data_IF_451413265314
#
_entry.id   IF_451413265314
#
_cell.length_a   1.000
_cell.length_b   1.000
_cell.length_c   1.000
_cell.angle_alpha   90.00
_cell.angle_beta   90.00
_cell.angle_gamma   90.00
#
_symmetry.space_group_name_H-M   'P 1'
#
loop_
_entity.id
_entity.type
_entity.pdbx_description
1 polymer ?
#
# COMPACT_ATOMS: atom_id res chain seq x y z
N UNK A 1 -13.58 6.82 -4.14
CA UNK A 1 -13.23 8.13 -2.95
C UNK A 1 -11.60 7.88 -3.21
N UNK A 2 -11.49 9.01 -2.55
CA UNK A 2 -9.64 9.31 -2.37
C UNK A 2 -9.96 9.49 -1.11
N UNK A 3 -9.24 8.99 -0.27
CA UNK A 3 -8.92 9.13 1.37
C UNK A 3 -8.01 10.04 0.98
N UNK A 4 -8.09 11.85 2.09
CA UNK A 4 -7.33 12.64 2.36
C UNK A 4 -6.03 12.36 3.63
N UNK A 5 -6.81 11.92 4.44
CA UNK A 5 -6.68 11.78 6.22
C UNK A 5 -7.08 10.79 6.76
N UNK A 6 -6.78 9.80 8.04
CA UNK A 6 -7.12 9.16 8.56
C UNK A 6 -8.59 8.65 8.75
N UNK A 7 -9.17 10.10 9.80
CA UNK A 7 -10.67 9.64 9.31
C UNK A 7 -11.76 9.49 8.38
N UNK A 8 -11.19 10.18 7.25
CA UNK A 8 -11.77 9.64 5.88
C UNK A 8 -11.94 7.85 5.57
N UNK A 9 -10.48 7.10 6.20
CA UNK A 9 -11.15 5.83 6.25
C UNK A 9 -11.82 5.60 7.45
N UNK A 10 -12.23 5.82 8.50
CA UNK A 10 -12.98 5.68 9.46
C UNK A 10 -14.56 6.02 9.29
N UNK A 11 -14.68 6.92 8.63
CA UNK A 11 -15.91 7.46 8.09
C UNK A 11 -16.24 6.73 7.11
N UNK A 12 -15.85 6.36 5.90
CA UNK A 12 -15.64 5.56 4.40
C UNK A 12 -16.17 3.95 5.44
N UNK A 13 -15.95 3.34 6.22
CA UNK A 13 -15.75 2.10 6.80
C UNK A 13 -17.52 1.69 7.28
N UNK A 14 -17.23 3.24 8.31
CA UNK A 14 -18.83 3.45 8.82
C UNK A 14 -20.35 3.29 8.30
N UNK A 15 -20.17 4.47 7.01
CA UNK A 15 -21.03 4.71 6.04
C UNK A 15 -21.13 3.58 5.23
N UNK A 16 -20.06 2.77 4.93
CA UNK A 16 -20.27 1.56 3.82
C UNK A 16 -21.04 0.36 4.98
N UNK A 17 -20.85 0.07 6.16
CA UNK A 17 -21.70 -0.49 6.90
C UNK A 17 -23.30 -0.09 7.40
N UNK A 18 -23.26 1.09 7.36
CA UNK A 18 -24.36 1.66 7.26
C UNK A 18 -25.68 1.70 6.30
N UNK A 19 -24.77 1.88 5.29
CA UNK A 19 -25.55 1.50 3.97
C UNK A 19 -25.39 0.29 3.26
N UNK A 20 -24.95 -0.78 3.71
CA UNK A 20 -24.67 -2.35 3.03
C UNK A 20 -24.05 -2.05 1.76
N UNK A 21 -22.93 -0.82 1.81
CA UNK A 21 -22.39 -1.24 0.26
C UNK A 21 -21.27 -1.76 0.64
N UNK A 22 -20.69 -2.59 -0.47
CA UNK A 22 -19.04 -2.96 -0.55
C UNK A 22 -18.03 -2.12 -0.54
N UNK A 23 -17.26 -2.61 0.35
CA UNK A 23 -15.91 -1.16 -0.12
C UNK A 23 -14.71 -2.11 -0.22
N UNK A 24 -14.32 -1.85 -1.42
CA UNK A 24 -13.13 -2.61 -2.15
C UNK A 24 -11.32 -1.51 -1.74
N UNK A 25 -10.58 -2.01 -1.56
CA UNK A 25 -9.90 -1.41 -0.98
C UNK A 25 -8.73 -1.13 -1.95
N UNK A 26 -7.93 0.05 -2.86
CA UNK A 26 -7.03 0.38 -4.04
C UNK A 26 -5.84 0.97 -3.24
N UNK A 27 -5.12 0.21 -3.21
CA UNK A 27 -3.44 0.92 -2.98
C UNK A 27 -2.69 1.24 -4.41
N UNK A 28 -1.95 0.09 -5.19
CA UNK A 28 -1.33 0.12 -6.20
C UNK A 28 -2.18 -0.20 -7.20
N UNK A 29 -3.42 -0.94 -7.55
CA UNK A 29 -3.86 -1.37 -8.66
C UNK A 29 -3.09 -2.92 -9.27
N UNK A 30 -2.09 -3.46 -8.97
CA UNK A 30 -1.35 -4.44 -9.00
C UNK A 30 -2.39 -5.88 -9.03
N UNK A 31 -3.52 -5.53 -8.48
CA UNK A 31 -4.24 -6.98 -8.36
C UNK A 31 -4.39 -7.76 -9.98
N UNK A 32 -3.91 -8.93 -9.62
CA UNK A 32 -4.07 -9.26 -11.37
C UNK A 32 -5.41 -9.92 -11.74
N UNK A 33 -6.34 -9.67 -10.73
CA UNK A 33 -7.91 -10.15 -11.35
C UNK A 33 -8.93 -8.97 -10.84
N UNK A 34 -8.13 -7.93 -10.50
CA UNK A 34 -8.98 -7.09 -10.61
C UNK A 34 -9.64 -6.52 -9.30
N UNK A 35 -9.22 -7.62 -8.02
CA UNK A 35 -10.16 -7.97 -6.83
C UNK A 35 -10.63 -6.64 -6.49
N UNK A 36 -9.51 -5.49 -6.30
CA UNK A 36 -9.32 -4.19 -5.38
C UNK A 36 -10.19 -2.92 -5.98
N UNK A 37 -10.58 -3.52 -7.27
CA UNK A 37 -11.12 -2.49 -7.85
C UNK A 37 -12.31 -3.03 -8.91
N UNK A 38 -12.94 -4.45 -8.81
CA UNK A 38 -13.91 -4.65 -9.90
C UNK A 38 -14.86 -5.55 -8.44
N UNK A 39 -16.18 -5.13 -8.78
CA UNK A 39 -17.17 -6.40 -7.98
C UNK A 39 -18.68 -6.19 -8.90
N UNK A 40 -18.98 -7.08 -8.56
CA UNK A 40 -20.35 -7.70 -9.06
C UNK A 40 -21.86 -7.52 -8.56
N UNK A 41 -21.63 -6.35 -7.33
CA UNK A 41 -22.59 -5.51 -6.27
C UNK A 41 -22.13 -4.38 -6.34
N UNK A 42 -22.75 -3.88 -5.91
CA UNK A 42 -23.09 -2.10 -5.71
C UNK A 42 -21.68 -2.67 -4.74
N UNK A 43 -21.02 -1.17 -5.10
CA UNK A 43 -19.34 -1.05 -4.23
C UNK A 43 -18.76 0.24 -4.72
N UNK A 44 -17.81 0.67 -3.52
CA UNK A 44 -17.37 1.92 -3.95
C UNK A 44 -15.65 1.33 -3.29
N UNK A 45 -14.61 1.84 -4.30
CA UNK A 45 -13.43 2.50 -3.81
C UNK A 45 -13.00 2.60 -3.12
N UNK A 46 -12.22 2.33 -1.65
CA UNK A 46 -11.29 3.51 -1.00
C UNK A 46 -10.01 3.46 -1.45
N UNK A 47 -9.80 4.56 -2.32
CA UNK A 47 -8.63 4.53 -3.01
C UNK A 47 -7.45 5.44 -1.69
N UNK A 48 -6.48 4.52 -1.68
CA UNK A 48 -5.34 4.68 -0.66
C UNK A 48 -4.22 5.72 -1.32
N UNK A 49 -4.44 6.70 -2.56
CA UNK A 49 -3.48 7.92 -2.88
C UNK A 49 -2.61 8.51 -2.39
N UNK A 50 -2.96 9.31 -1.42
CA UNK A 50 -2.23 10.37 -0.59
C UNK A 50 -1.70 9.70 0.54
N UNK A 51 -1.78 8.26 0.66
CA UNK A 51 -0.74 7.54 1.39
C UNK A 51 0.47 6.69 1.34
N UNK A 52 1.26 7.95 1.03
CA UNK A 52 2.31 7.09 0.41
C UNK A 52 3.98 7.48 1.12
N UNK A 53 3.88 7.75 2.23
CA UNK A 53 4.86 8.78 3.05
C UNK A 53 5.71 7.50 3.60
N UNK A 54 7.06 7.78 3.42
CA UNK A 54 8.47 6.46 4.03
C UNK A 54 9.30 7.22 4.89
N UNK A 55 9.10 6.44 6.27
CA UNK A 55 9.98 7.16 7.40
C UNK A 55 11.12 5.63 7.73
N UNK A 56 12.49 6.13 7.42
CA UNK A 56 13.26 4.97 7.80
C UNK A 56 13.81 5.82 8.82
N UNK A 57 13.96 5.34 10.27
CA UNK A 57 14.59 5.42 11.39
C UNK A 57 15.90 4.33 11.27
N UNK A 58 17.02 4.69 11.17
CA UNK A 58 18.91 4.42 11.13
C UNK A 58 19.36 3.67 12.24
N UNK A 59 18.93 4.39 13.66
CA UNK A 59 19.07 4.09 14.85
C UNK A 59 18.46 3.02 15.12
N UNK A 60 17.12 3.28 14.71
CA UNK A 60 16.17 2.22 15.63
C UNK A 60 15.71 0.80 14.53
N UNK A 61 16.64 0.77 13.59
CA UNK A 61 16.68 -0.41 12.63
C UNK A 61 15.15 -0.14 11.75
N UNK A 62 14.27 0.43 12.21
CA UNK A 62 12.75 0.17 11.75
C UNK A 62 12.67 1.51 10.68
N UNK A 63 11.08 0.67 9.35
CA UNK A 63 11.25 1.89 8.86
C UNK A 63 9.38 1.57 8.64
N UNK A 64 8.85 3.23 8.81
CA UNK A 64 7.36 3.00 8.74
C UNK A 64 7.36 3.41 7.30
N UNK A 65 6.09 1.97 6.47
CA UNK A 65 5.64 2.61 5.14
C UNK A 65 3.99 2.63 5.38
N UNK A 66 3.59 4.13 4.56
CA UNK A 66 2.19 3.87 4.43
C UNK A 66 1.37 3.24 2.72
N UNK A 67 0.43 2.78 3.05
CA UNK A 67 -0.10 1.58 2.58
C UNK A 67 0.20 1.58 1.26
N UNK A 68 -0.05 2.67 0.51
CA UNK A 68 0.19 3.77 -1.01
C UNK A 68 1.58 3.63 -1.45
N UNK A 69 2.62 3.57 -0.37
CA UNK A 69 4.37 3.35 -0.68
C UNK A 69 4.61 2.57 -1.23
N UNK A 70 5.65 3.08 -2.63
CA UNK A 70 5.59 2.01 -3.59
C UNK A 70 6.90 1.67 -3.39
N UNK A 71 7.48 0.40 -3.62
CA UNK A 71 8.16 -0.23 -3.38
C UNK A 71 9.58 0.14 -4.09
N UNK A 72 9.51 0.58 -5.10
CA UNK A 72 10.80 1.32 -6.39
C UNK A 72 11.33 2.14 -4.88
N UNK A 73 10.55 3.34 -4.29
CA UNK A 73 10.78 4.09 -3.51
C UNK A 73 11.10 4.35 -2.26
N UNK A 74 10.52 3.01 -1.78
CA UNK A 74 11.10 2.03 -0.48
C UNK A 74 12.50 1.33 -0.83
N UNK A 75 12.97 0.87 -2.27
CA UNK A 75 14.39 0.87 -1.65
C UNK A 75 15.39 1.61 -2.60
N UNK A 76 14.69 2.75 -3.06
CA UNK A 76 15.57 3.96 -3.04
C UNK A 76 15.93 4.59 -1.52
N UNK A 77 14.56 5.02 -0.87
CA UNK A 77 15.04 5.19 0.25
C UNK A 77 15.87 4.88 1.66
N UNK A 78 15.65 3.90 1.35
CA UNK A 78 16.72 2.62 2.02
C UNK A 78 18.08 3.31 1.50
N UNK A 79 18.34 2.54 0.39
CA UNK A 79 19.71 2.94 -0.63
C UNK A 79 20.43 3.76 -0.15
N UNK A 80 19.78 5.29 -0.02
CA UNK A 80 19.90 6.40 0.50
C UNK A 80 20.61 6.56 1.71
N UNK A 81 20.16 6.00 2.58
CA UNK A 81 20.44 5.62 3.73
C UNK A 81 21.21 5.27 4.59
N UNK A 82 21.23 3.77 3.61
CA UNK A 82 22.41 2.56 4.39
C UNK A 82 22.81 2.04 2.79
N UNK A 83 24.09 2.34 2.87
CA UNK A 83 24.94 1.88 1.43
C UNK A 83 24.87 0.22 1.37
N UNK A 84 24.61 -0.45 1.91
CA UNK A 84 24.71 -2.07 1.94
C UNK A 84 23.40 -2.88 2.02
N UNK A 85 21.98 -2.09 2.39
CA UNK A 85 21.00 -2.82 2.19
C UNK A 85 20.44 -3.58 0.93
N UNK A 86 20.73 -4.84 0.86
CA UNK A 86 19.79 -5.44 0.03
C UNK A 86 18.16 -5.14 0.05
N UNK A 87 17.51 -5.14 -0.92
CA UNK A 87 16.48 -5.15 -1.39
C UNK A 87 15.59 -5.57 -1.72
N UNK A 88 14.93 -6.73 -0.88
CA UNK A 88 14.08 -8.28 -1.23
C UNK A 88 13.47 -8.03 -2.89
N UNK A 89 12.88 -7.07 -3.48
CA UNK A 89 11.66 -6.97 -3.78
C UNK A 89 12.07 -6.13 -5.68
N UNK A 90 12.62 -6.68 -6.31
CA UNK A 90 13.09 -5.91 -7.80
C UNK A 90 12.20 -6.01 -8.75
N UNK A 91 11.40 -7.25 -8.48
CA UNK A 91 10.30 -7.22 -9.85
C UNK A 91 9.53 -6.74 -10.13
N UNK A 92 8.93 -6.20 -9.41
CA UNK A 92 7.71 -5.01 -9.63
C UNK A 92 7.71 -3.95 -8.82
N UNK A 93 8.62 -3.18 -9.24
CA UNK A 93 8.72 -1.57 -8.32
C UNK A 93 7.82 -0.76 -8.57
N UNK A 94 6.69 -1.00 -9.60
CA UNK A 94 5.66 -0.19 -9.12
C UNK A 94 4.62 -0.08 -8.31
N UNK A 95 4.65 -1.76 -7.81
CA UNK A 95 3.60 -2.28 -6.58
C UNK A 95 3.65 -1.71 -5.25
N UNK A 96 2.75 -1.33 -5.25
CA UNK A 96 2.51 -0.62 -3.69
C UNK A 96 2.61 -2.09 -2.49
N UNK A 97 3.66 -1.57 -1.42
CA UNK A 97 3.96 -2.26 -0.48
C UNK A 97 3.10 -3.29 0.18
N UNK A 98 1.95 -2.64 0.33
CA UNK A 98 0.73 -2.93 1.46
C UNK A 98 0.16 -4.29 0.77
N UNK A 99 -0.06 -4.22 -0.56
CA UNK A 99 -0.60 -5.33 -0.97
C UNK A 99 0.86 -6.63 -1.31
N UNK A 100 2.20 -6.17 -1.43
CA UNK A 100 3.07 -7.10 -1.27
C UNK A 100 3.29 -7.59 0.10
N UNK A 101 3.17 -7.06 1.25
CA UNK A 101 3.28 -7.29 2.35
C UNK A 101 2.03 -8.32 2.72
N UNK A 102 0.82 -8.24 2.59
CA UNK A 102 0.00 -8.46 3.03
C UNK A 102 -0.26 -9.84 2.27
N UNK A 103 -0.27 -9.65 1.07
CA UNK A 103 0.14 -10.98 0.38
C UNK A 103 1.52 -11.82 0.67
N UNK A 104 2.30 -11.29 1.22
CA UNK A 104 3.19 -12.46 1.63
C UNK A 104 4.86 -11.95 1.05
N UNK A 105 4.77 -11.49 0.03
CA UNK A 105 5.28 -10.85 -1.11
C UNK A 105 7.13 -11.77 -1.02
N UNK A 106 7.38 -12.11 -2.14
CA UNK A 106 8.50 -13.09 -2.72
C UNK A 106 9.71 -11.93 -3.60
N UNK A 107 11.32 -12.64 -3.58
CA UNK A 107 11.96 -12.04 -4.21
C UNK A 107 13.74 -11.95 -3.90
N UNK A 108 14.15 -11.19 -4.65
CA UNK A 108 15.51 -11.74 -4.04
C UNK A 108 16.52 -10.87 -3.11
N UNK A 109 16.64 -11.21 -2.03
CA UNK A 109 17.60 -10.39 -0.97
C UNK A 109 19.12 -10.87 -0.85
N UNK A 110 19.54 -10.50 -2.29
CA UNK A 110 21.25 -10.16 -2.36
C UNK A 110 21.64 -8.45 -2.15
#
# INVERSE_FOLDING_TARGET
MTALQVSHIQAAIVCSKIHGLQMKICSGGHDYEGISYVSDVPFFILDMFNFQSINVSIENEIAWVQVRAILGEFTTELQRKVMFMASPLEFVRQSALAAIFSGGGYGNVM
#
